data_IF_187345799096
#
_entry.id   IF_187345799096
#
_cell.length_a   1.000
_cell.length_b   1.000
_cell.length_c   1.000
_cell.angle_alpha   90.00
_cell.angle_beta   90.00
_cell.angle_gamma   90.00
#
_symmetry.space_group_name_H-M   'P 1'
#
loop_
_entity.id
_entity.type
_entity.pdbx_description
1 polymer ?
#
# COMPACT_ATOMS: atom_id res chain seq x y z
N UNK A 1 -36.75 -31.70 -82.37
CA UNK A 1 -37.89 -31.98 -81.31
C UNK A 1 -37.66 -31.83 -80.02
N UNK A 2 -38.90 -31.63 -79.36
CA UNK A 2 -39.57 -30.95 -77.90
C UNK A 2 -38.75 -30.27 -77.53
N UNK A 3 -39.00 -29.47 -76.75
CA UNK A 3 -38.82 -27.79 -75.83
C UNK A 3 -39.31 -28.13 -74.87
N UNK A 4 -38.20 -28.28 -73.47
CA UNK A 4 -38.92 -28.47 -72.20
C UNK A 4 -38.74 -27.27 -70.92
N UNK A 5 -39.54 -27.03 -70.50
CA UNK A 5 -40.42 -26.17 -70.15
C UNK A 5 -39.29 -25.59 -68.57
N UNK A 6 -39.20 -24.58 -68.27
CA UNK A 6 -38.72 -23.98 -67.24
C UNK A 6 -40.00 -24.22 -65.76
N UNK A 7 -39.14 -24.49 -64.85
CA UNK A 7 -39.59 -24.79 -63.48
C UNK A 7 -38.86 -23.93 -62.77
N UNK A 8 -39.39 -22.96 -61.98
CA UNK A 8 -38.25 -22.07 -60.95
C UNK A 8 -39.35 -22.44 -59.92
N UNK A 9 -37.77 -23.13 -58.63
CA UNK A 9 -38.34 -23.36 -57.59
C UNK A 9 -38.42 -21.99 -56.62
N UNK A 10 -39.21 -21.84 -55.41
CA UNK A 10 -39.19 -20.73 -54.84
C UNK A 10 -37.82 -20.29 -54.15
N UNK A 11 -37.34 -19.14 -53.54
CA UNK A 11 -36.27 -19.09 -52.67
C UNK A 11 -36.58 -19.42 -50.91
N UNK A 12 -36.01 -20.60 -50.66
CA UNK A 12 -36.12 -20.80 -49.34
C UNK A 12 -35.25 -19.78 -48.15
N UNK A 13 -36.60 -19.11 -47.66
CA UNK A 13 -36.61 -18.34 -46.26
C UNK A 13 -35.75 -18.53 -45.36
N UNK A 14 -34.45 -19.03 -45.51
CA UNK A 14 -33.56 -20.02 -44.47
C UNK A 14 -32.24 -18.77 -44.06
N UNK A 15 -31.75 -18.21 -44.78
CA UNK A 15 -30.97 -17.14 -44.24
C UNK A 15 -31.45 -15.99 -43.11
N UNK A 16 -32.55 -15.97 -42.85
CA UNK A 16 -32.52 -14.72 -42.20
C UNK A 16 -32.59 -14.90 -40.70
N UNK A 17 -32.32 -16.23 -40.40
CA UNK A 17 -32.46 -16.55 -38.91
C UNK A 17 -30.80 -16.63 -38.44
N UNK A 18 -30.13 -16.81 -38.96
CA UNK A 18 -28.85 -17.56 -38.61
C UNK A 18 -27.45 -15.90 -38.29
N UNK A 19 -28.06 -14.67 -38.52
CA UNK A 19 -27.84 -14.14 -38.28
C UNK A 19 -28.09 -12.85 -37.18
N UNK A 20 -28.95 -13.59 -36.10
CA UNK A 20 -29.47 -12.69 -34.89
C UNK A 20 -29.04 -13.28 -33.47
N UNK A 21 -28.82 -15.09 -33.77
CA UNK A 21 -28.57 -15.60 -32.89
C UNK A 21 -27.40 -15.29 -32.08
N UNK A 22 -26.45 -15.16 -33.63
CA UNK A 22 -24.95 -14.98 -33.37
C UNK A 22 -24.44 -13.46 -32.40
N UNK A 23 -25.53 -12.59 -32.61
CA UNK A 23 -25.08 -11.16 -32.22
C UNK A 23 -25.94 -10.96 -30.54
N UNK A 24 -27.07 -11.80 -30.15
CA UNK A 24 -27.62 -11.55 -28.84
C UNK A 24 -26.58 -12.29 -28.35
N UNK A 25 -25.66 -13.66 -28.44
CA UNK A 25 -24.77 -14.70 -27.93
C UNK A 25 -23.66 -13.68 -27.91
N UNK A 26 -22.82 -12.83 -28.89
CA UNK A 26 -22.11 -11.91 -28.63
C UNK A 26 -22.21 -10.92 -27.80
N UNK A 27 -23.45 -10.15 -27.69
CA UNK A 27 -23.28 -9.20 -26.44
C UNK A 27 -23.69 -9.67 -25.19
N UNK A 28 -24.43 -10.55 -25.20
CA UNK A 28 -24.43 -11.70 -23.77
C UNK A 28 -23.38 -12.09 -23.07
N UNK A 29 -22.03 -12.57 -24.26
CA UNK A 29 -20.28 -12.49 -23.93
C UNK A 29 -19.94 -11.65 -23.56
N UNK A 30 -20.21 -10.44 -24.75
CA UNK A 30 -19.94 -9.44 -24.10
C UNK A 30 -20.40 -8.63 -22.77
N UNK A 31 -21.25 -8.35 -22.35
CA UNK A 31 -21.83 -8.08 -21.12
C UNK A 31 -21.36 -8.89 -19.90
N UNK A 32 -21.39 -10.18 -20.26
CA UNK A 32 -20.33 -11.20 -18.83
C UNK A 32 -19.17 -10.76 -18.71
N UNK A 33 -18.43 -10.49 -20.21
CA UNK A 33 -17.19 -10.15 -19.90
C UNK A 33 -16.63 -8.56 -19.23
N UNK A 34 -17.63 -7.95 -19.99
CA UNK A 34 -17.95 -6.55 -18.90
C UNK A 34 -17.99 -6.70 -17.43
N UNK A 35 -19.03 -7.66 -16.94
CA UNK A 35 -19.27 -8.21 -15.74
C UNK A 35 -17.94 -8.78 -15.59
N UNK A 36 -17.28 -9.77 -15.79
CA UNK A 36 -16.00 -10.22 -15.69
C UNK A 36 -14.60 -9.25 -15.65
N UNK A 37 -15.07 -7.95 -15.95
CA UNK A 37 -13.70 -6.97 -15.81
C UNK A 37 -13.97 -6.84 -14.28
N UNK A 38 -13.07 -7.25 -13.45
CA UNK A 38 -12.72 -7.35 -12.32
C UNK A 38 -12.28 -5.64 -12.33
N UNK A 39 -12.52 -5.18 -11.58
CA UNK A 39 -11.84 -3.64 -11.37
C UNK A 39 -10.01 -4.03 -11.49
N UNK A 40 -9.50 -3.94 -12.29
CA UNK A 40 -8.07 -4.25 -12.52
C UNK A 40 -7.75 -3.20 -11.84
N UNK A 41 -6.36 -3.20 -10.64
CA UNK A 41 -5.64 -2.13 -9.82
C UNK A 41 -5.16 -0.98 -10.08
N UNK A 42 -5.10 -0.70 -11.33
CA UNK A 42 -4.72 0.09 -11.99
C UNK A 42 -5.74 1.53 -12.50
N UNK A 43 -7.14 0.64 -12.78
CA UNK A 43 -8.66 1.52 -13.14
C UNK A 43 -9.09 2.16 -11.92
N UNK A 44 -8.99 1.66 -10.71
CA UNK A 44 -9.75 1.58 -9.31
C UNK A 44 -9.40 3.56 -8.99
N UNK A 45 -8.21 4.02 -8.93
CA UNK A 45 -7.64 5.42 -9.38
C UNK A 45 -9.01 6.46 -9.84
N UNK A 46 -9.28 5.66 -10.83
CA UNK A 46 -10.17 6.16 -12.49
C UNK A 46 -11.85 6.16 -12.37
N UNK A 47 -12.51 5.83 -11.80
CA UNK A 47 -13.85 5.29 -10.96
C UNK A 47 -14.07 5.26 -9.78
N UNK A 48 -14.24 6.59 -8.97
CA UNK A 48 -15.16 6.81 -8.03
C UNK A 48 -14.75 6.00 -6.80
N UNK A 49 -13.57 5.31 -6.39
CA UNK A 49 -13.40 4.45 -5.57
C UNK A 49 -12.76 5.33 -4.53
N UNK A 50 -13.10 6.18 -3.46
CA UNK A 50 -12.48 7.29 -2.60
C UNK A 50 -11.91 5.90 -1.24
N UNK A 51 -10.86 5.47 -1.25
CA UNK A 51 -10.11 4.25 -0.44
C UNK A 51 -10.08 4.92 1.46
N UNK A 52 -10.17 6.38 1.68
CA UNK A 52 -10.36 7.28 2.49
C UNK A 52 -11.69 7.61 3.34
N UNK A 53 -12.84 6.90 2.77
CA UNK A 53 -14.34 6.90 3.13
C UNK A 53 -14.72 5.79 3.36
N UNK A 54 -15.28 5.06 4.85
CA UNK A 54 -15.37 4.08 4.85
C UNK A 54 -15.95 3.61 6.38
N UNK A 55 -15.45 2.17 6.53
CA UNK A 55 -15.96 2.29 8.06
C UNK A 55 -15.09 0.84 8.72
N UNK A 56 -14.45 1.29 10.02
CA UNK A 56 -13.88 -0.46 10.80
C UNK A 56 -14.90 -1.30 10.37
N UNK A 57 -14.26 -2.36 10.27
CA UNK A 57 -15.29 -3.52 10.65
C UNK A 57 -14.17 -4.98 11.09
N UNK A 58 -15.32 -5.28 11.87
CA UNK A 58 -14.36 -6.73 12.75
C UNK A 58 -14.52 -8.04 12.09
N UNK A 59 -13.32 -8.64 11.69
CA UNK A 59 -12.56 -9.43 10.53
C UNK A 59 -11.87 -10.45 11.62
N UNK A 60 -11.89 -11.59 11.80
CA UNK A 60 -11.49 -12.91 12.65
C UNK A 60 -10.68 -13.35 11.90
N UNK A 61 -9.94 -12.73 10.37
CA UNK A 61 -8.38 -12.90 9.94
C UNK A 61 -7.39 -11.97 10.55
N UNK A 62 -7.93 -10.78 11.44
CA UNK A 62 -7.21 -9.74 11.48
C UNK A 62 -6.55 -10.76 13.07
N UNK A 63 -5.21 -10.53 13.91
CA UNK A 63 -4.25 -9.34 13.27
C UNK A 63 -3.42 -10.16 12.14
N UNK A 64 -2.91 -8.98 11.19
CA UNK A 64 -1.75 -9.36 9.78
C UNK A 64 -0.68 -9.99 10.32
N UNK A 65 -0.58 -9.91 11.74
CA UNK A 65 0.93 -10.50 12.06
C UNK A 65 0.22 -10.75 13.76
N UNK A 66 1.60 -11.15 14.94
CA UNK A 66 1.59 -10.93 16.32
C UNK A 66 2.77 -10.21 16.88
N UNK A 67 2.25 -9.13 16.81
CA UNK A 67 3.31 -8.28 17.41
C UNK A 67 4.64 -8.26 18.40
N UNK A 68 3.92 -9.20 19.28
CA UNK A 68 5.06 -10.31 20.32
C UNK A 68 5.78 -10.93 19.85
N UNK A 69 5.33 -11.79 18.88
CA UNK A 69 6.55 -12.70 17.65
C UNK A 69 7.26 -11.92 17.06
N UNK A 70 7.02 -10.27 16.55
CA UNK A 70 7.84 -9.85 15.17
C UNK A 70 9.31 -8.80 16.14
N UNK A 71 10.51 -9.57 15.66
CA UNK A 71 11.77 -8.88 16.41
C UNK A 71 11.82 -7.18 16.14
N UNK A 72 11.12 -6.63 15.19
CA UNK A 72 11.57 -5.18 15.38
C UNK A 72 10.03 -4.15 15.78
N UNK A 73 9.14 -5.08 16.59
CA UNK A 73 8.60 -4.25 17.59
C UNK A 73 9.09 -3.55 18.47
N UNK A 74 9.30 -2.29 19.00
CA UNK A 74 10.35 -1.59 20.17
C UNK A 74 9.18 -2.15 21.19
N UNK A 75 9.89 -2.52 22.25
CA UNK A 75 9.02 -2.68 24.15
C UNK A 75 8.26 -2.13 24.25
N UNK A 76 8.12 -0.68 24.16
CA UNK A 76 7.26 0.51 23.96
C UNK A 76 5.94 0.21 23.23
N UNK A 77 5.66 -0.63 22.32
CA UNK A 77 4.81 -0.58 20.97
C UNK A 77 4.16 -2.04 21.49
N UNK A 78 4.28 -3.08 22.26
CA UNK A 78 4.14 -4.29 22.07
C UNK A 78 2.85 -4.34 23.46
N UNK A 79 1.25 -3.69 23.23
CA UNK A 79 0.62 -3.31 23.87
C UNK A 79 0.55 -4.32 25.00
N UNK A 80 0.27 -5.57 24.64
CA UNK A 80 -0.43 -6.96 24.98
C UNK A 80 0.30 -7.40 26.29
N UNK A 81 2.22 -7.50 25.62
CA UNK A 81 2.75 -7.88 26.38
C UNK A 81 3.40 -6.37 27.74
N UNK A 82 2.83 -5.27 27.18
CA UNK A 82 2.67 -4.62 28.24
C UNK A 82 1.82 -4.47 29.26
N UNK A 83 0.70 -5.20 29.21
CA UNK A 83 -0.41 -5.57 30.30
C UNK A 83 -1.68 -4.93 29.41
N UNK A 84 -1.89 -4.77 28.45
CA UNK A 84 -3.05 -4.11 27.88
C UNK A 84 -4.30 -6.17 27.76
N UNK A 85 -5.62 -5.59 28.66
CA UNK A 85 -6.12 -7.13 28.58
C UNK A 85 -7.06 -7.61 27.71
N UNK A 86 -7.42 -6.44 26.70
CA UNK A 86 -8.24 -6.41 25.46
C UNK A 86 -7.20 -6.51 24.38
N UNK A 87 -8.65 -7.25 23.35
CA UNK A 87 -8.15 -8.01 21.69
C UNK A 87 -8.86 -7.67 20.92
N UNK A 88 -9.71 -6.70 20.98
CA UNK A 88 -10.91 -6.36 19.83
C UNK A 88 -10.24 -5.87 19.47
N UNK A 89 -9.19 -5.06 19.33
CA UNK A 89 -8.95 -3.77 18.79
C UNK A 89 -7.52 -4.13 17.59
N UNK A 90 -7.13 -5.28 17.72
CA UNK A 90 -6.75 -6.03 16.98
C UNK A 90 -7.23 -7.08 15.38
N UNK A 91 -8.33 -7.19 15.39
CA UNK A 91 -9.32 -7.18 15.14
C UNK A 91 -10.20 -6.62 13.55
N UNK A 92 -9.85 -5.19 14.43
CA UNK A 92 -10.47 -3.82 13.05
C UNK A 92 -9.60 -3.78 11.55
N UNK A 93 -10.40 -4.23 10.58
CA UNK A 93 -10.10 -3.76 9.10
C UNK A 93 -10.82 -2.92 8.72
N UNK A 94 -10.44 -2.22 7.95
CA UNK A 94 -10.42 -0.78 7.11
C UNK A 94 -11.22 -1.43 5.70
N UNK A 95 -12.67 -0.99 5.39
CA UNK A 95 -13.18 -1.22 4.90
C UNK A 95 -13.63 0.01 4.09
N UNK A 96 -13.24 0.72 2.69
CA UNK A 96 -13.99 2.03 1.58
C UNK A 96 -15.42 1.69 1.50
N UNK A 97 -16.06 1.99 0.82
CA UNK A 97 -17.09 2.43 0.51
C UNK A 97 -17.24 1.78 -0.65
N UNK A 98 -18.15 1.35 -1.75
CA UNK A 98 -18.19 0.75 -2.64
C UNK A 98 -17.45 -0.43 -3.48
N UNK A 99 -16.09 -0.30 -2.77
CA UNK A 99 -14.66 -1.03 -2.60
C UNK A 99 -14.48 -2.16 -1.70
N UNK A 100 -14.09 -3.48 -2.04
CA UNK A 100 -13.90 -4.76 -1.22
C UNK A 100 -11.97 -4.53 -1.49
N UNK A 101 -10.83 -3.89 -0.42
CA UNK A 101 -9.56 -4.24 -0.14
C UNK A 101 -9.53 -5.61 -0.32
N UNK A 102 -8.49 -5.33 -1.39
CA UNK A 102 -7.87 -6.87 -1.05
C UNK A 102 -7.12 -7.14 0.10
N UNK A 103 -7.07 -8.39 0.73
CA UNK A 103 -6.44 -8.77 1.84
C UNK A 103 -4.64 -8.43 1.61
N UNK A 104 -3.68 -8.02 2.51
CA UNK A 104 -2.49 -8.30 2.59
C UNK A 104 -1.59 -8.97 2.30
N UNK A 105 -1.29 -9.76 0.98
CA UNK A 105 -0.13 -10.70 1.05
C UNK A 105 0.91 -9.99 1.23
N UNK A 106 2.14 -10.54 2.03
CA UNK A 106 3.52 -10.02 1.92
C UNK A 106 4.23 -11.07 1.12
N UNK A 107 3.99 -12.08 1.23
CA UNK A 107 4.38 -12.68 0.24
C UNK A 107 4.75 -12.56 -1.08
N UNK A 108 3.20 -12.30 -2.09
CA UNK A 108 3.15 -11.87 -2.67
C UNK A 108 3.81 -10.25 -3.25
N UNK A 109 3.51 -9.56 -2.16
CA UNK A 109 4.43 -8.32 -2.32
C UNK A 109 6.06 -8.42 -2.33
N UNK A 110 6.61 -9.40 -1.69
CA UNK A 110 8.07 -9.02 -1.28
C UNK A 110 8.32 -9.76 -3.19
N UNK A 111 7.64 -10.26 -4.15
CA UNK A 111 8.16 -11.15 -5.23
C UNK A 111 8.13 -10.08 -5.64
N UNK A 112 6.81 -9.28 -5.92
CA UNK A 112 7.01 -8.10 -6.85
C UNK A 112 7.48 -7.25 -6.69
N UNK A 113 8.14 -6.34 -5.68
CA UNK A 113 8.75 -5.90 -5.12
C UNK A 113 10.46 -6.18 -5.34
N UNK A 114 10.64 -7.30 -6.04
CA UNK A 114 12.29 -7.84 -5.83
C UNK A 114 13.06 -6.79 -6.08
N UNK A 115 14.60 -6.92 -5.59
CA UNK A 115 15.19 -5.65 -5.82
C UNK A 115 15.05 -4.04 -5.54
N UNK A 116 13.73 -3.99 -5.01
CA UNK A 116 13.05 -2.57 -4.63
C UNK A 116 13.77 -2.24 -3.35
N UNK A 117 13.71 -0.56 -2.89
CA UNK A 117 13.75 -0.30 -2.28
C UNK A 117 12.63 0.97 -1.58
N UNK A 118 12.59 0.69 -0.20
CA UNK A 118 11.21 1.57 0.40
C UNK A 118 11.50 2.17 1.08
N UNK A 119 11.75 3.65 1.47
CA UNK A 119 11.87 4.45 2.34
C UNK A 119 10.25 5.20 2.84
N UNK A 120 10.60 5.09 4.36
CA UNK A 120 9.99 5.93 4.88
C UNK A 120 10.71 6.77 5.69
N UNK A 121 9.57 8.25 5.61
CA UNK A 121 10.77 9.54 6.22
C UNK A 121 9.96 10.25 6.63
N UNK A 122 10.04 10.46 8.09
CA UNK A 122 9.15 10.92 8.94
C UNK A 122 9.50 11.23 10.42
N UNK A 123 8.43 11.30 11.10
CA UNK A 123 8.44 11.47 12.42
C UNK A 123 8.24 10.49 13.40
N UNK A 124 7.97 9.97 14.44
CA UNK A 124 7.21 9.17 15.14
C UNK A 124 6.29 8.31 14.77
N UNK A 125 5.32 8.80 13.98
CA UNK A 125 4.17 8.33 13.12
C UNK A 125 4.80 7.17 12.05
N UNK A 126 5.57 8.06 11.33
CA UNK A 126 5.79 7.21 10.10
C UNK A 126 6.95 5.80 10.63
N UNK A 127 7.61 6.24 11.63
CA UNK A 127 8.40 5.20 12.77
C UNK A 127 6.66 3.96 13.08
N UNK A 128 5.80 4.42 13.37
CA UNK A 128 5.45 3.72 13.59
C UNK A 128 4.40 2.86 12.48
N UNK A 129 4.24 3.04 11.42
CA UNK A 129 3.83 2.70 9.73
C UNK A 129 5.11 1.62 9.39
N UNK A 130 6.23 2.13 9.50
CA UNK A 130 7.44 1.77 8.97
C UNK A 130 7.30 -0.34 10.11
N UNK A 131 7.69 0.45 11.31
CA UNK A 131 7.45 -0.67 11.94
C UNK A 131 6.39 -2.04 12.12
N UNK A 132 5.48 -1.39 11.74
CA UNK A 132 3.84 -2.32 11.32
C UNK A 132 4.24 -3.15 9.55
N UNK A 133 4.69 -2.49 8.79
CA UNK A 133 4.81 -2.90 7.59
C UNK A 133 6.21 -3.91 7.31
N UNK A 134 6.79 -3.54 8.34
CA UNK A 134 8.18 -4.42 8.33
C UNK A 134 7.81 -5.81 9.28
N UNK A 135 7.05 -5.60 10.03
CA UNK A 135 6.45 -7.05 10.60
C UNK A 135 5.57 -7.87 9.92
N UNK A 136 4.34 -6.85 8.90
CA UNK A 136 3.70 -7.76 8.09
C UNK A 136 4.32 -8.65 7.18
N UNK A 137 5.74 -8.27 6.67
CA UNK A 137 6.61 -8.61 5.41
C UNK A 137 7.32 -9.81 6.37
N UNK A 138 7.74 -9.46 7.22
CA UNK A 138 8.26 -10.86 8.36
C UNK A 138 7.46 -12.12 8.62
N UNK A 139 6.32 -11.35 9.67
CA UNK A 139 5.13 -12.21 9.85
C UNK A 139 4.79 -13.94 7.87
N UNK A 140 5.19 -12.95 6.99
CA UNK A 140 4.61 -13.74 5.92
C UNK A 140 5.53 -14.37 5.09
N UNK A 141 7.23 -14.16 5.75
CA UNK A 141 8.57 -15.26 5.12
C UNK A 141 8.58 -16.58 5.89
N UNK A 142 8.25 -17.71 4.94
CA UNK A 142 8.53 -18.94 6.29
C UNK A 142 10.01 -19.08 6.62
N UNK A 143 9.85 -19.57 8.05
CA UNK A 143 11.19 -19.67 8.95
C UNK A 143 12.26 -20.69 8.78
N UNK A 144 13.28 -20.55 8.72
CA UNK A 144 14.10 -19.09 8.81
C UNK A 144 14.01 -18.30 8.05
N UNK A 145 13.49 -16.58 8.66
CA UNK A 145 13.31 -15.64 7.22
C UNK A 145 14.71 -15.00 7.69
N UNK A 146 15.37 -15.06 6.35
CA UNK A 146 16.83 -14.85 5.81
C UNK A 146 16.32 -12.76 6.08
N UNK A 147 16.69 -12.06 7.04
CA UNK A 147 16.44 -10.67 7.14
C UNK A 147 18.23 -10.01 7.76
N UNK A 148 18.68 -9.38 6.72
CA UNK A 148 19.92 -8.45 7.44
C UNK A 148 18.69 -6.82 8.18
N UNK A 149 19.81 -6.58 9.26
CA UNK A 149 19.50 -5.93 10.31
C UNK A 149 20.34 -4.64 10.38
N UNK A 150 19.86 -3.41 9.66
CA UNK A 150 21.21 -2.41 10.29
C UNK A 150 20.29 -1.03 11.37
N UNK A 151 21.60 -1.01 12.24
CA UNK A 151 21.34 -0.05 13.02
C UNK A 151 22.20 1.67 12.94
N UNK A 152 21.31 2.70 12.72
CA UNK A 152 21.87 3.65 12.78
C UNK A 152 22.61 4.44 13.81
N UNK A 153 23.48 4.46 13.91
CA UNK A 153 24.55 5.11 15.49
C UNK A 153 24.35 4.41 16.51
N UNK A 154 24.57 2.77 16.24
CA UNK A 154 24.68 1.81 17.76
C UNK A 154 22.80 2.24 18.03
N UNK A 155 21.90 2.24 17.86
CA UNK A 155 20.67 2.95 18.55
C UNK A 155 19.86 1.90 17.95
N UNK A 156 18.58 2.53 16.95
CA UNK A 156 17.28 1.75 16.37
C UNK A 156 17.76 1.22 15.03
N UNK A 157 17.07 0.28 15.21
CA UNK A 157 16.67 -0.13 13.45
C UNK A 157 16.78 1.01 12.77
N UNK A 158 17.30 0.84 11.64
CA UNK A 158 16.78 1.57 10.96
C UNK A 158 16.31 1.20 8.70
N UNK A 159 17.15 0.15 8.78
CA UNK A 159 17.16 -0.68 7.70
C UNK A 159 16.49 -2.25 7.88
N UNK A 160 15.88 -2.44 7.28
CA UNK A 160 15.25 -4.20 7.27
C UNK A 160 15.46 -4.65 5.31
N UNK A 161 16.14 -5.76 5.63
CA UNK A 161 16.41 -6.21 4.07
C UNK A 161 15.92 -7.37 4.31
N UNK A 162 15.21 -8.32 3.40
CA UNK A 162 14.67 -9.23 3.44
C UNK A 162 15.10 -9.69 2.15
N UNK A 163 16.44 -11.07 2.59
CA UNK A 163 17.66 -11.32 1.49
C UNK A 163 17.01 -12.10 0.17
N UNK A 164 16.39 -12.80 0.18
CA UNK A 164 15.61 -14.07 -0.58
C UNK A 164 14.98 -13.24 -2.01
N UNK A 165 14.51 -11.60 -1.63
CA UNK A 165 13.98 -10.60 -2.27
C UNK A 165 14.67 -9.81 -3.13
N UNK A 166 15.88 -9.29 -2.20
CA UNK A 166 16.58 -8.60 -2.08
C UNK A 166 15.45 -6.95 -2.53
N UNK A 167 15.03 -6.92 -1.04
CA UNK A 167 14.17 -6.07 -0.82
C UNK A 167 14.15 -5.09 0.35
N UNK A 168 14.51 -3.87 0.41
CA UNK A 168 15.02 -3.22 1.25
C UNK A 168 14.01 -2.06 2.42
N UNK A 169 13.32 -2.18 3.41
CA UNK A 169 12.60 -0.91 3.79
C UNK A 169 13.36 -0.34 4.55
N UNK A 170 13.39 0.98 4.36
CA UNK A 170 14.62 2.31 5.02
C UNK A 170 13.40 2.90 6.05
N UNK A 171 13.96 3.32 7.16
CA UNK A 171 13.50 4.18 7.97
C UNK A 171 14.85 5.53 7.98
N UNK A 172 13.73 6.49 7.71
CA UNK A 172 14.64 7.81 7.86
C UNK A 172 13.87 8.62 8.69
N UNK A 173 14.29 8.94 10.05
CA UNK A 173 13.25 9.23 10.87
C UNK A 173 13.79 11.41 10.71
N UNK A 174 13.06 11.80 10.84
CA UNK A 174 12.98 13.05 10.87
C UNK A 174 11.57 13.68 11.54
N UNK A 175 11.72 14.79 12.05
CA UNK A 175 10.98 15.04 12.87
C UNK A 175 9.98 16.28 12.39
N UNK A 176 10.85 16.92 11.06
CA UNK A 176 10.38 18.19 10.01
C UNK A 176 10.93 17.16 8.78
N UNK A 177 10.45 17.59 7.60
CA UNK A 177 10.96 17.09 6.09
C UNK A 177 12.12 18.29 6.31
N UNK A 178 11.79 19.42 5.99
CA UNK A 178 12.61 20.24 5.98
C UNK A 178 13.92 20.64 7.10
N UNK A 179 15.14 21.28 6.48
CA UNK A 179 16.30 21.24 7.44
C UNK A 179 16.02 22.10 8.89
N UNK A 180 16.75 21.84 9.78
CA UNK A 180 16.79 22.49 10.87
C UNK A 180 18.35 22.75 11.37
N UNK A 181 18.30 24.41 11.47
CA UNK A 181 19.52 24.38 12.00
C UNK A 181 19.70 25.63 13.28
N UNK A 182 20.68 25.24 14.11
CA UNK A 182 20.85 26.36 15.00
C UNK A 182 21.55 27.54 14.96
N UNK A 183 20.47 28.44 15.42
CA UNK A 183 21.16 30.02 15.84
C UNK A 183 20.42 30.45 16.60
N UNK A 184 20.83 31.81 16.97
CA UNK A 184 21.05 32.55 18.26
C UNK A 184 19.65 32.09 18.80
N UNK A 185 18.43 32.35 18.19
CA UNK A 185 17.24 32.26 18.54
C UNK A 185 16.57 31.06 19.00
N UNK A 186 17.83 29.63 18.79
CA UNK A 186 17.79 28.43 18.81
C UNK A 186 17.22 27.84 17.46
N UNK A 187 16.93 26.31 17.18
CA UNK A 187 16.40 25.94 16.71
C UNK A 187 15.32 26.16 15.07
N UNK A 188 16.09 26.33 14.28
CA UNK A 188 15.09 27.57 12.53
C UNK A 188 14.56 26.25 12.39
N UNK A 189 13.68 26.41 11.27
CA UNK A 189 13.40 25.28 10.08
C UNK A 189 13.00 26.49 9.00
N UNK A 190 14.24 25.46 8.03
CA UNK A 190 13.99 26.24 6.90
C UNK A 190 13.54 26.08 5.83
N UNK A 191 12.15 26.31 5.93
CA UNK A 191 11.18 25.50 5.31
C UNK A 191 11.46 25.36 3.33
N UNK A 192 12.28 26.22 3.08
CA UNK A 192 12.31 26.17 1.29
C UNK A 192 14.01 25.11 1.55
N UNK A 193 13.60 24.12 2.12
CA UNK A 193 15.52 23.59 2.14
C UNK A 193 14.83 22.20 2.88
N UNK A 194 15.44 21.51 1.95
CA UNK A 194 15.28 19.45 2.48
C UNK A 194 17.10 19.18 2.09
N UNK A 195 17.72 20.09 1.43
CA UNK A 195 18.93 19.72 0.94
C UNK A 195 19.73 18.71 2.07
N UNK A 196 19.93 19.03 3.22
CA UNK A 196 20.90 18.16 4.04
C UNK A 196 20.62 16.61 4.55
N UNK A 197 19.26 16.04 4.15
CA UNK A 197 18.57 15.13 4.11
C UNK A 197 18.15 14.37 2.95
N UNK A 198 17.62 14.81 1.95
CA UNK A 198 17.05 14.96 0.72
C UNK A 198 18.08 13.79 0.02
N UNK A 199 19.31 14.04 -0.19
CA UNK A 199 20.16 12.81 -0.86
C UNK A 199 20.36 11.74 -0.39
N UNK A 200 20.11 11.17 0.74
CA UNK A 200 19.44 10.29 1.36
C UNK A 200 18.38 9.61 0.99
N UNK A 201 17.34 10.02 0.64
CA UNK A 201 16.46 9.57 0.02
C UNK A 201 16.02 9.21 -1.39
N UNK A 202 17.01 9.44 -2.14
CA UNK A 202 17.04 9.07 -3.82
C UNK A 202 17.58 8.03 -3.97
N UNK A 203 17.37 6.94 -4.89
CA UNK A 203 17.14 5.77 -5.22
C UNK A 203 16.39 5.07 -4.54
N UNK A 204 15.32 5.53 -4.12
CA UNK A 204 14.41 4.43 -3.18
C UNK A 204 13.28 4.64 -4.58
N UNK A 205 12.63 2.99 -4.82
CA UNK A 205 11.77 3.00 -5.81
C UNK A 205 9.95 3.91 -5.05
N UNK A 206 10.03 3.50 -3.72
CA UNK A 206 8.62 4.28 -3.15
C UNK A 206 9.36 4.74 -2.23
N UNK A 207 8.17 6.27 -2.32
CA UNK A 207 9.09 6.85 -0.38
C UNK A 207 7.22 7.37 0.01
N UNK A 208 7.20 7.34 1.08
CA UNK A 208 6.00 7.42 2.09
C UNK A 208 6.71 8.49 3.02
N UNK A 209 6.12 9.79 3.03
CA UNK A 209 6.58 11.35 3.58
C UNK A 209 5.13 11.10 4.84
N UNK A 210 5.59 11.41 6.23
CA UNK A 210 4.89 12.20 6.96
C UNK A 210 5.36 13.07 7.90
N UNK A 211 4.62 14.10 8.07
CA UNK A 211 5.38 14.94 9.15
C UNK A 211 4.06 15.57 9.65
N UNK A 212 3.74 15.40 11.07
CA UNK A 212 2.44 16.18 11.81
C UNK A 212 2.49 16.71 13.34
N UNK A 213 3.28 15.36 13.97
CA UNK A 213 3.08 15.35 15.36
C UNK A 213 3.78 16.44 15.85
N UNK A 214 5.50 17.07 15.63
CA UNK A 214 6.44 18.17 16.11
C UNK A 214 5.59 19.57 15.55
N UNK A 215 5.19 19.27 14.90
CA UNK A 215 4.64 20.85 13.94
C UNK A 215 3.32 21.57 15.05
N UNK A 216 3.03 21.11 16.37
CA UNK A 216 1.99 21.31 17.16
C UNK A 216 2.42 21.50 18.58
N UNK A 217 4.14 21.36 18.59
CA UNK A 217 4.61 21.58 19.94
C UNK A 217 5.18 22.82 20.16
N UNK A 218 4.30 23.29 21.35
CA UNK A 218 4.88 24.73 22.01
C UNK A 218 5.91 24.91 23.12
N UNK A 219 5.90 26.09 23.54
CA UNK A 219 7.02 25.88 24.65
C UNK A 219 8.37 25.47 24.21
N UNK A 220 9.05 24.92 25.34
CA UNK A 220 10.76 24.70 25.20
C UNK A 220 10.69 23.55 24.32
N UNK A 221 9.90 23.22 23.44
CA UNK A 221 10.57 21.90 22.35
C UNK A 221 10.11 22.75 21.02
N UNK A 222 9.76 23.68 21.03
CA UNK A 222 8.93 24.66 19.64
C UNK A 222 10.07 24.99 18.61
N UNK A 223 10.33 24.56 17.40
CA UNK A 223 11.07 25.20 16.66
C UNK A 223 10.75 26.50 15.86
N UNK A 224 11.48 27.39 16.03
CA UNK A 224 11.23 28.58 15.13
C UNK A 224 11.13 28.87 13.63
N UNK A 225 10.28 29.45 13.29
CA UNK A 225 10.21 30.01 11.85
C UNK A 225 10.52 31.51 11.59
N UNK A 226 11.38 32.02 10.54
CA UNK A 226 11.54 33.05 10.51
C UNK A 226 10.35 33.98 9.74
N UNK A 227 9.55 34.73 10.10
CA UNK A 227 8.34 35.38 9.39
C UNK A 227 9.27 36.12 8.93
N UNK A 228 8.55 36.15 7.09
CA UNK A 228 8.77 37.08 6.10
C UNK A 228 8.00 38.29 6.60
#
# INVERSE_FOLDING_TARGET
MAEERRRRAPPSSLHAAFFCHGSALMVLFLLAVAALMRCSSASAVAAGCDLFRGRWVVDESYPLYDASACPFVPPAFDCRRNGRPDADYLRLRWRPDGYRLPRFDGLDFLRRWRGKRINFVGDSLGMNQWVSFVCMLHAAVPAPARVTVLKTNGKAVSTVRFEDYDVSVVLHYTRFLVDVVKEDIGRVLKLGSMRRKATSWLRADLVVFNSWHWWTYKGAGQEYVHRF
#
